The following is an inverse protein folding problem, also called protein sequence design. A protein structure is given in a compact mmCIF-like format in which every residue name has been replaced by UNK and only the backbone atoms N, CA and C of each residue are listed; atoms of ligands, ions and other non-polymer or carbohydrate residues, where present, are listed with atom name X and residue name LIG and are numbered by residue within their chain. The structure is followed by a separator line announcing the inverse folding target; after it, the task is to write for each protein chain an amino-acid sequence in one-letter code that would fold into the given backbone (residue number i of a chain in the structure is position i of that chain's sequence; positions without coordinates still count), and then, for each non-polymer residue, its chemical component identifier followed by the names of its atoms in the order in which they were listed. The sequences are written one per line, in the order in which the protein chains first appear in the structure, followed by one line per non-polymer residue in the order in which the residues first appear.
data_IF_660255421474
#
_entry.id   IF_660255421474
#
_cell.length_a   1.000
_cell.length_b   1.000
_cell.length_c   1.000
_cell.angle_alpha   90.00
_cell.angle_beta   90.00
_cell.angle_gamma   90.00
#
_symmetry.space_group_name_H-M   'P 1'
#
loop_
_entity.id
_entity.type
_entity.pdbx_description
1 polymer ?
#
# COMPACT_ATOMS: atom_id res chain seq x y z
N UNK A 1 -13.39 13.51 1.22
CA UNK A 1 -13.12 12.06 0.06
C UNK A 1 -12.89 10.91 1.03
N UNK A 2 -13.36 9.92 0.58
CA UNK A 2 -13.09 8.59 1.70
C UNK A 2 -12.21 7.64 0.96
N UNK A 3 -11.25 7.65 1.91
CA UNK A 3 -10.25 6.22 1.28
C UNK A 3 -10.15 5.29 1.95
N UNK A 4 -10.21 4.11 1.28
CA UNK A 4 -10.26 2.58 0.92
C UNK A 4 -9.44 1.99 1.69
N UNK A 5 -9.00 1.20 1.94
CA UNK A 5 -7.61 0.15 2.11
C UNK A 5 -8.00 -1.23 2.37
N UNK A 6 -7.68 -2.40 1.08
CA UNK A 6 -7.98 -3.53 1.33
C UNK A 6 -6.56 -4.37 1.40
N UNK A 7 -6.50 -5.60 2.34
CA UNK A 7 -5.62 -6.50 2.06
C UNK A 7 -6.16 -7.45 1.23
N UNK A 8 -5.05 -7.46 0.04
CA UNK A 8 -5.54 -8.63 -1.01
C UNK A 8 -4.69 -9.65 -0.76
N UNK A 9 -4.79 -10.49 -2.13
CA UNK A 9 -3.74 -11.58 -2.30
C UNK A 9 -3.55 -11.62 -3.71
N UNK A 10 -2.45 -11.53 -4.24
CA UNK A 10 -2.29 -12.15 -5.82
C UNK A 10 -2.45 -13.23 -6.34
N UNK A 11 -3.72 -14.00 -6.89
CA UNK A 11 -3.74 -15.04 -7.48
C UNK A 11 -2.57 -15.29 -8.68
N UNK A 12 -2.70 -15.37 -9.69
CA UNK A 12 -1.79 -15.94 -10.47
C UNK A 12 -1.04 -14.61 -11.59
N UNK A 13 -0.09 -14.41 -12.45
CA UNK A 13 -0.01 -13.39 -13.65
C UNK A 13 1.32 -12.96 -13.10
N UNK A 14 1.96 -12.03 -14.19
CA UNK A 14 3.17 -11.01 -14.28
C UNK A 14 3.15 -9.43 -14.74
N UNK A 15 3.65 -8.61 -13.91
CA UNK A 15 3.04 -7.04 -14.16
C UNK A 15 3.73 -7.00 -15.90
N UNK A 16 2.93 -6.55 -16.42
CA UNK A 16 2.96 -5.66 -17.92
C UNK A 16 3.07 -3.98 -18.11
N UNK A 17 3.84 -3.67 -18.38
CA UNK A 17 4.08 -2.69 -18.35
C UNK A 17 2.85 -1.62 -19.50
N UNK A 18 2.06 -0.52 -18.97
CA UNK A 18 1.38 -0.21 -19.49
C UNK A 18 0.80 1.50 -20.00
N UNK A 19 0.29 1.80 -20.49
CA UNK A 19 -0.07 3.56 -19.89
C UNK A 19 -0.22 4.41 -19.26
N UNK A 20 -0.56 3.56 -17.87
CA UNK A 20 -1.06 4.02 -16.56
C UNK A 20 -0.07 3.71 -15.40
N UNK A 21 0.40 2.13 -16.14
CA UNK A 21 1.54 1.86 -14.96
C UNK A 21 3.03 1.74 -15.74
N UNK A 22 3.82 2.64 -14.99
CA UNK A 22 5.05 2.16 -16.01
C UNK A 22 6.18 0.64 -15.22
N UNK A 23 5.96 0.78 -13.81
CA UNK A 23 6.63 0.07 -12.88
C UNK A 23 5.79 -0.84 -11.69
N UNK A 24 6.01 -1.70 -11.63
CA UNK A 24 5.39 -2.25 -10.56
C UNK A 24 6.38 -3.17 -9.41
N UNK A 25 7.09 -2.94 -8.46
CA UNK A 25 7.85 -3.39 -7.36
C UNK A 25 7.38 -3.89 -5.69
N UNK A 26 8.06 -4.21 -5.05
CA UNK A 26 7.93 -4.84 -3.83
C UNK A 26 8.53 -3.92 -2.80
N UNK A 27 8.24 -3.50 -1.89
CA UNK A 27 9.23 -2.13 -0.80
C UNK A 27 9.43 -2.92 0.59
N UNK A 28 10.22 -3.40 1.23
CA UNK A 28 10.36 -3.59 2.78
C UNK A 28 9.39 -2.02 3.37
N UNK A 29 8.73 -2.24 4.41
CA UNK A 29 8.40 -1.27 4.94
C UNK A 29 9.09 0.36 5.90
N UNK A 30 10.43 -0.17 6.01
CA UNK A 30 11.73 0.47 6.25
C UNK A 30 12.66 1.17 5.16
N UNK A 31 11.94 0.44 3.76
CA UNK A 31 13.09 1.18 2.54
C UNK A 31 11.31 1.88 1.18
N UNK A 32 10.93 2.34 1.90
CA UNK A 32 9.84 3.07 1.03
C UNK A 32 10.45 3.97 0.14
N UNK A 33 9.90 3.80 -1.28
CA UNK A 33 10.62 5.20 -2.07
C UNK A 33 9.81 6.39 -1.88
N UNK A 34 10.22 7.00 -3.05
CA UNK A 34 9.34 8.27 -2.63
C UNK A 34 7.47 8.11 -2.94
N UNK A 35 7.18 8.58 -2.06
CA UNK A 35 5.01 8.49 -2.14
C UNK A 35 5.03 9.17 -2.98
N UNK A 36 3.49 9.21 -3.35
CA UNK A 36 2.66 10.36 -3.75
C UNK A 36 1.75 10.52 -2.98
N UNK A 37 2.47 11.46 -2.10
CA UNK A 37 1.49 11.47 -0.70
C UNK A 37 -0.01 12.28 -0.87
N UNK A 38 -0.78 12.90 -2.30
CA UNK A 38 -1.74 13.23 -2.25
C UNK A 38 -2.61 11.72 -2.19
N UNK A 39 -1.70 10.50 -2.81
CA UNK A 39 -2.57 9.52 -2.25
C UNK A 39 -2.02 8.75 -1.17
N UNK A 40 -1.19 8.48 -0.60
CA UNK A 40 -0.69 7.88 0.27
C UNK A 40 0.18 8.42 1.13
N UNK A 41 0.42 8.40 2.54
CA UNK A 41 1.43 8.62 3.47
C UNK A 41 1.98 7.94 3.84
N UNK A 42 3.46 8.35 4.52
CA UNK A 42 4.12 7.23 4.84
C UNK A 42 3.41 6.72 6.18
N UNK A 43 3.35 7.57 7.09
CA UNK A 43 2.08 7.72 8.97
C UNK A 43 0.63 6.65 8.38
N UNK A 44 0.27 6.94 6.93
CA UNK A 44 -0.76 5.95 7.02
C UNK A 44 -0.19 4.41 6.39
N UNK A 45 0.73 4.73 5.56
CA UNK A 45 1.78 2.88 5.66
C UNK A 45 1.93 2.33 6.88
N UNK A 46 2.23 3.61 7.68
CA UNK A 46 3.27 2.42 9.35
C UNK A 46 1.39 2.03 9.90
N UNK A 47 -0.07 2.81 9.66
CA UNK A 47 -0.97 2.54 10.57
C UNK A 47 -1.76 0.93 9.91
N UNK A 48 -1.51 1.06 8.54
CA UNK A 48 -1.82 -0.06 7.81
C UNK A 48 -0.86 -1.17 8.23
N UNK A 49 0.13 -0.88 8.46
CA UNK A 49 1.43 -2.25 8.71
C UNK A 49 1.15 -2.66 10.08
N UNK A 50 0.93 -2.16 11.08
CA UNK A 50 0.43 -1.67 12.40
C UNK A 50 -1.02 -3.08 12.61
N UNK A 51 -1.81 -2.71 11.86
CA UNK A 51 -3.22 -3.66 11.15
C UNK A 51 -2.95 -4.76 11.07
N UNK A 52 -2.02 -4.54 9.46
CA UNK A 52 -1.96 -6.05 8.93
C UNK A 52 -1.30 -6.93 10.06
N UNK A 53 -0.14 -6.45 11.12
CA UNK A 53 0.52 -7.67 11.85
C UNK A 53 -0.98 -7.80 13.09
N UNK A 54 -1.63 -7.41 12.97
CA UNK A 54 -2.71 -7.83 14.27
C UNK A 54 -2.37 -6.85 15.57
N UNK A 55 -1.08 -5.88 15.32
CA UNK A 55 -0.99 -4.95 16.57
C UNK A 55 -1.86 -3.73 16.46
N UNK A 56 -2.90 -3.31 15.86
CA UNK A 56 -3.88 -2.58 15.67
C UNK A 56 -4.96 -2.71 15.57
N UNK A 57 -6.41 -2.93 15.72
CA UNK A 57 -7.68 -2.71 15.06
C UNK A 57 -8.36 -2.47 13.94
N UNK A 58 -8.35 -2.10 13.41
CA UNK A 58 -9.28 -1.65 11.83
C UNK A 58 -9.08 -0.30 11.88
N UNK A 59 -8.39 0.30 11.55
CA UNK A 59 -8.02 2.42 11.42
C UNK A 59 -9.90 2.97 10.67
N UNK A 60 -10.13 3.78 11.43
CA UNK A 60 -11.41 4.14 10.70
C UNK A 60 -10.95 6.00 11.59
N UNK A 61 -10.80 6.76 10.32
CA UNK A 61 -11.02 8.68 10.65
C UNK A 61 -12.30 9.06 10.95
#
# INVERSE_FOLDING_TARGET
MQKFVFECQLFDGGFQENQEIAELQFFAIDQLPALSEKRITKEQMEILWQVYKGQKEQYID
#
